data_IF_981117028370
#
_entry.id   IF_981117028370
#
_cell.length_a   1.000
_cell.length_b   1.000
_cell.length_c   1.000
_cell.angle_alpha   90.00
_cell.angle_beta   90.00
_cell.angle_gamma   90.00
#
_symmetry.space_group_name_H-M   'P 1'
#
loop_
_entity.id
_entity.type
_entity.pdbx_description
1 polymer ?
#
# COMPACT_ATOMS: atom_id res chain seq x y z
N UNK A 1 2.00 5.85 15.91
CA UNK A 1 1.74 3.96 15.36
C UNK A 1 1.03 3.43 14.39
N UNK A 2 1.81 2.82 13.72
CA UNK A 2 1.48 2.75 12.42
C UNK A 2 0.27 1.13 12.29
N UNK A 3 -0.55 1.64 11.76
CA UNK A 3 -1.63 0.90 11.52
C UNK A 3 -1.22 -0.30 10.56
N UNK A 4 -0.67 -1.62 11.27
CA UNK A 4 -0.10 -2.63 10.04
C UNK A 4 -1.44 -3.21 10.02
N UNK A 5 -2.00 -3.58 8.50
CA UNK A 5 -3.67 -3.94 8.15
C UNK A 5 -3.05 -5.29 7.36
N UNK A 6 -2.30 -6.21 8.18
CA UNK A 6 -1.99 -7.62 7.68
C UNK A 6 -3.54 -8.14 6.99
N UNK A 7 -3.41 -8.76 5.78
CA UNK A 7 -4.55 -9.42 5.30
C UNK A 7 -3.69 -10.42 4.69
N UNK A 8 -3.55 -11.86 5.36
CA UNK A 8 -3.29 -12.97 5.09
C UNK A 8 -4.63 -13.91 4.52
N UNK A 9 -4.60 -13.88 3.01
CA UNK A 9 -5.87 -14.87 2.46
C UNK A 9 -4.63 -15.99 2.00
N UNK A 10 -5.53 -17.45 2.38
CA UNK A 10 -4.83 -18.47 2.09
C UNK A 10 -5.17 -19.36 0.82
N UNK A 11 -6.06 -18.51 0.02
CA UNK A 11 -6.52 -18.70 -1.42
C UNK A 11 -6.69 -17.85 -2.18
N UNK A 12 -6.21 -18.13 -3.13
CA UNK A 12 -6.36 -17.17 -4.36
C UNK A 12 -6.41 -15.90 -4.62
N UNK A 13 -5.72 -14.91 -4.67
CA UNK A 13 -6.24 -13.81 -4.22
C UNK A 13 -6.23 -13.28 -5.76
N UNK A 14 -7.73 -12.91 -5.90
CA UNK A 14 -8.48 -12.16 -7.13
C UNK A 14 -7.60 -10.91 -7.03
N UNK A 15 -7.99 -9.97 -8.42
CA UNK A 15 -8.13 -8.71 -8.44
C UNK A 15 -8.78 -7.78 -7.70
N UNK A 16 -10.18 -8.52 -7.98
CA UNK A 16 -11.28 -7.86 -6.63
C UNK A 16 -10.85 -7.66 -5.72
N UNK A 17 -9.94 -8.89 -4.95
CA UNK A 17 -9.83 -8.62 -3.06
C UNK A 17 -8.65 -7.67 -2.93
N UNK A 18 -7.65 -7.67 -4.01
CA UNK A 18 -6.72 -6.60 -4.07
C UNK A 18 -7.43 -5.47 -4.05
N UNK A 19 -8.26 -4.79 -5.28
CA UNK A 19 -8.61 -3.84 -5.10
C UNK A 19 -9.43 -2.81 -4.55
N UNK A 20 -10.34 -3.85 -3.20
CA UNK A 20 -11.20 -3.82 -2.21
C UNK A 20 -10.12 -3.30 -1.37
N UNK A 21 -9.66 -4.15 -1.01
CA UNK A 21 -8.40 -3.84 0.02
C UNK A 21 -7.88 -2.38 0.04
N UNK A 22 -7.31 -2.26 -1.20
CA UNK A 22 -6.60 -0.74 -1.48
C UNK A 22 -7.38 0.55 -1.81
N UNK A 23 -8.93 -0.08 -1.95
CA UNK A 23 -9.87 1.39 -1.64
C UNK A 23 -9.96 1.42 -0.31
N UNK A 24 -10.16 0.40 0.70
CA UNK A 24 -10.44 0.16 1.99
C UNK A 24 -9.47 1.12 2.82
N UNK A 25 -7.84 1.25 2.73
CA UNK A 25 -6.51 1.86 3.16
C UNK A 25 -7.30 3.39 2.43
N UNK A 26 -7.21 3.56 1.06
CA UNK A 26 -7.60 4.30 0.56
C UNK A 26 -8.45 5.67 1.57
N UNK A 27 -9.35 5.23 1.47
CA UNK A 27 -10.29 5.59 2.49
C UNK A 27 -9.95 6.29 4.18
N UNK A 28 -9.66 5.17 4.67
CA UNK A 28 -9.05 5.28 6.08
C UNK A 28 -7.91 6.69 5.73
N UNK A 29 -7.47 6.54 5.05
CA UNK A 29 -6.14 7.77 4.92
C UNK A 29 -7.12 8.94 5.05
N UNK A 30 -7.90 9.27 3.30
CA UNK A 30 -8.64 10.59 3.33
C UNK A 30 -9.15 10.69 4.71
N UNK A 31 -9.47 9.96 5.53
CA UNK A 31 -10.37 10.47 6.84
C UNK A 31 -9.36 10.85 7.64
N UNK A 32 -7.89 10.44 8.14
CA UNK A 32 -6.50 10.65 8.14
C UNK A 32 -5.80 11.69 8.55
N UNK A 33 -5.64 12.34 7.00
CA UNK A 33 -4.63 13.39 6.36
C UNK A 33 -5.56 14.31 5.37
N UNK A 34 -6.88 13.92 5.29
CA UNK A 34 -7.89 14.56 4.60
C UNK A 34 -7.21 14.59 2.79
N UNK A 35 -7.73 15.29 2.09
CA UNK A 35 -7.58 15.42 0.62
C UNK A 35 -6.02 14.92 0.31
N UNK A 36 -5.67 13.95 -0.55
CA UNK A 36 -4.31 14.47 -0.93
C UNK A 36 -3.64 13.70 -2.15
N UNK A 37 -2.92 14.09 -2.93
CA UNK A 37 -2.84 13.21 -4.34
C UNK A 37 -1.65 11.92 -4.18
N UNK A 38 -1.91 11.12 -5.01
CA UNK A 38 -1.19 9.79 -5.39
C UNK A 38 -0.22 10.00 -6.43
N UNK A 39 1.29 9.95 -6.06
CA UNK A 39 2.28 9.89 -7.14
C UNK A 39 2.87 8.50 -6.88
N UNK A 40 2.59 8.05 -8.33
CA UNK A 40 3.47 6.43 -8.62
C UNK A 40 5.18 6.86 -8.57
N UNK A 41 5.43 6.24 -7.76
CA UNK A 41 6.93 6.22 -7.05
C UNK A 41 7.81 4.83 -7.80
N UNK A 42 7.02 3.48 -7.58
CA UNK A 42 7.95 2.60 -8.04
C UNK A 42 7.60 1.29 -8.19
N UNK A 43 7.63 0.61 -9.31
CA UNK A 43 7.14 -1.18 -9.34
C UNK A 43 8.34 -1.92 -9.65
N UNK A 44 8.05 -2.92 -9.05
CA UNK A 44 8.63 -4.12 -8.94
C UNK A 44 7.99 -5.48 -9.15
N UNK A 45 7.99 -6.08 -10.36
CA UNK A 45 7.16 -7.14 -10.73
C UNK A 45 7.76 -8.33 -9.94
N UNK A 46 8.93 -8.30 -9.12
CA UNK A 46 9.08 -9.49 -8.69
C UNK A 46 9.87 -9.99 -7.27
N UNK A 47 9.26 -8.75 -6.31
CA UNK A 47 9.84 -8.30 -4.87
C UNK A 47 9.79 -9.50 -4.48
N UNK A 48 10.39 -9.93 -3.26
CA UNK A 48 10.50 -10.89 -2.29
C UNK A 48 10.31 -10.81 -0.81
N UNK A 49 9.27 -10.84 -0.60
CA UNK A 49 8.40 -10.51 1.06
C UNK A 49 8.51 -11.79 1.54
N UNK A 50 9.24 -12.25 2.60
CA UNK A 50 9.23 -13.99 2.86
C UNK A 50 9.25 -14.77 2.24
N UNK A 51 10.17 -14.67 1.70
CA UNK A 51 10.22 -15.70 0.36
C UNK A 51 9.43 -16.26 -0.41
N UNK A 52 8.38 -15.17 -0.15
CA UNK A 52 7.52 -15.43 -1.42
C UNK A 52 7.27 -13.75 -2.39
N UNK A 53 7.20 -14.37 -3.64
CA UNK A 53 7.41 -13.05 -5.06
C UNK A 53 6.11 -12.77 -5.33
N UNK A 54 6.58 -11.67 -5.86
CA UNK A 54 5.25 -10.56 -6.14
C UNK A 54 5.15 -9.27 -6.48
N UNK A 55 4.37 -8.70 -7.29
CA UNK A 55 4.09 -7.27 -7.60
C UNK A 55 4.18 -6.42 -6.32
N UNK A 56 5.21 -5.23 -6.13
CA UNK A 56 5.03 -3.99 -5.58
C UNK A 56 4.88 -2.89 -6.17
N UNK A 57 4.06 -2.37 -5.31
CA UNK A 57 3.83 -0.69 -5.95
C UNK A 57 4.14 -0.11 -4.64
N UNK A 58 4.65 1.51 -5.09
CA UNK A 58 4.46 2.33 -3.97
C UNK A 58 4.24 3.52 -4.37
N UNK A 59 3.56 4.47 -3.90
CA UNK A 59 2.98 6.05 -3.76
C UNK A 59 3.69 6.26 -2.97
N UNK A 60 3.76 7.86 -3.34
CA UNK A 60 4.22 8.97 -2.52
C UNK A 60 2.16 9.77 -2.01
N UNK A 61 2.28 9.84 -1.19
CA UNK A 61 1.07 10.83 -1.06
C UNK A 61 1.40 11.85 -0.50
N UNK A 62 1.13 12.67 -1.18
CA UNK A 62 1.29 14.37 -1.07
C UNK A 62 0.28 15.28 -0.81
N UNK A 63 0.33 16.45 -0.24
CA UNK A 63 -0.72 16.57 0.65
C UNK A 63 -0.10 18.45 0.29
N UNK A 64 -0.72 19.15 0.28
CA UNK A 64 -0.17 20.73 -0.44
C UNK A 64 1.09 20.63 -1.80
N UNK A 65 1.38 19.82 -2.08
CA UNK A 65 2.50 18.96 -2.67
C UNK A 65 3.89 18.99 -2.10
N UNK A 66 3.47 18.82 -0.49
CA UNK A 66 4.54 17.99 0.27
C UNK A 66 4.17 16.65 0.70
N UNK A 67 5.40 16.08 0.76
CA UNK A 67 5.68 14.28 0.71
C UNK A 67 4.94 14.37 2.41
N UNK A 68 3.97 13.36 2.65
CA UNK A 68 4.19 12.77 4.14
C UNK A 68 4.08 11.80 4.50
N UNK A 69 3.90 10.77 3.87
CA UNK A 69 3.55 9.44 3.68
C UNK A 69 3.75 8.53 2.24
N UNK A 70 3.87 7.78 2.39
CA UNK A 70 3.79 6.92 1.44
C UNK A 70 2.94 5.57 1.58
N UNK A 71 2.63 5.22 0.84
CA UNK A 71 1.12 3.82 0.25
C UNK A 71 2.19 2.80 -0.44
N UNK A 72 2.45 1.97 0.33
CA UNK A 72 3.26 0.22 0.17
C UNK A 72 2.17 -0.97 -0.27
N UNK A 73 2.16 -1.36 -1.29
CA UNK A 73 1.19 -2.29 -1.96
C UNK A 73 2.18 -3.60 -2.17
N UNK A 74 1.86 -4.96 -1.60
CA UNK A 74 2.50 -6.25 -2.12
C UNK A 74 1.17 -7.24 -2.31
N UNK A 75 0.97 -7.62 -3.12
CA UNK A 75 0.45 -8.82 -4.18
C UNK A 75 1.07 -9.89 -4.52
N UNK A 76 0.79 -10.76 -4.09
CA UNK A 76 1.25 -12.49 -4.12
C UNK A 76 0.14 -13.20 -4.76
N UNK A 77 0.30 -14.55 -5.39
CA UNK A 77 -0.72 -15.25 -5.45
C UNK A 77 -1.68 -15.95 -4.32
N UNK A 78 -0.98 -16.03 -2.69
CA UNK A 78 -1.53 -15.92 -1.57
C UNK A 78 -1.09 -14.72 -0.30
N UNK A 79 -0.75 -13.41 -0.99
CA UNK A 79 -0.35 -12.65 -0.07
C UNK A 79 -0.94 -11.43 -0.28
N UNK A 80 -2.03 -10.51 0.23
CA UNK A 80 -1.63 -8.85 0.13
C UNK A 80 -0.95 -8.26 1.27
N UNK A 81 -0.33 -7.31 0.95
CA UNK A 81 0.25 -6.37 2.28
C UNK A 81 -0.14 -4.96 1.59
N UNK A 82 -0.64 -4.20 2.44
CA UNK A 82 -1.32 -2.49 1.96
C UNK A 82 -1.09 -1.95 3.38
N UNK A 83 0.07 -1.19 3.11
CA UNK A 83 0.43 -0.29 4.53
C UNK A 83 1.01 0.82 4.17
N UNK A 84 0.89 1.89 4.86
CA UNK A 84 1.68 3.40 5.18
C UNK A 84 2.65 3.41 5.41
N UNK A 85 3.62 3.86 5.40
CA UNK A 85 4.59 4.21 5.92
C UNK A 85 5.01 5.95 6.16
N UNK A 86 4.89 6.57 7.54
CA UNK A 86 5.52 7.65 7.21
C UNK A 86 6.99 8.12 6.59
N UNK A 87 6.98 9.73 6.01
CA UNK A 87 8.01 10.37 5.50
C UNK A 87 9.13 10.38 7.05
N UNK A 88 10.43 9.85 7.05
CA UNK A 88 11.44 9.79 7.83
C UNK A 88 11.75 11.34 7.66
N UNK A 89 11.03 12.48 7.95
CA UNK A 89 11.68 13.81 8.02
C UNK A 89 12.67 13.96 9.17
N UNK A 90 13.97 13.70 9.22
CA UNK A 90 14.96 14.08 10.19
C UNK A 90 15.14 15.86 9.78
#
# INVERSE_FOLDING_TARGET
MMNHIEIKETENISEESYQKNLSKVKLKLEESVGTYDLEHAEFVASKVFNNTPGLYNRYKILKNNELIAFLETFKSKNLIQIYTSPVNLQ
#
